data_IF_137843783514
#
_entry.id   IF_137843783514
#
_cell.length_a   1.000
_cell.length_b   1.000
_cell.length_c   1.000
_cell.angle_alpha   90.00
_cell.angle_beta   90.00
_cell.angle_gamma   90.00
#
_symmetry.space_group_name_H-M   'P 1'
#
loop_
_entity.id
_entity.type
_entity.pdbx_description
1 polymer ?
#
# COMPACT_ATOMS: atom_id res chain seq x y z
N UNK A 1 14.88 18.14 21.24
CA UNK A 1 13.97 17.47 21.01
C UNK A 1 13.59 17.55 19.75
N UNK A 2 13.28 16.91 18.57
CA UNK A 2 12.94 17.14 16.99
C UNK A 2 11.13 18.05 17.53
N UNK A 3 11.42 18.48 16.81
CA UNK A 3 9.50 19.03 16.48
C UNK A 3 8.75 18.20 15.83
N UNK A 4 7.78 18.15 16.65
CA UNK A 4 6.56 17.33 15.72
C UNK A 4 6.16 17.49 14.74
N UNK A 5 6.04 17.04 13.76
CA UNK A 5 5.36 17.23 12.34
C UNK A 5 4.13 17.86 12.41
N UNK A 6 3.93 18.97 11.67
CA UNK A 6 2.33 19.83 11.48
C UNK A 6 1.81 18.99 10.21
N UNK A 7 0.49 18.47 10.52
CA UNK A 7 -0.46 18.49 9.39
C UNK A 7 -2.20 19.36 9.55
N UNK A 8 -2.25 19.86 8.08
CA UNK A 8 -3.59 19.96 8.17
C UNK A 8 -4.50 19.29 7.69
N UNK A 9 -5.42 18.06 7.83
CA UNK A 9 -6.59 17.64 7.46
C UNK A 9 -7.72 18.22 6.87
N UNK A 10 -7.34 17.96 5.22
CA UNK A 10 -8.55 18.52 4.50
C UNK A 10 -9.65 17.76 4.01
N UNK A 11 -10.10 17.05 4.74
CA UNK A 11 -11.55 16.26 4.95
C UNK A 11 -10.93 14.67 3.81
N UNK A 12 -12.64 14.30 3.49
CA UNK A 12 -12.33 13.18 2.19
C UNK A 12 -12.48 13.78 1.12
N UNK A 13 -10.89 13.80 0.28
CA UNK A 13 -11.57 13.78 -1.39
C UNK A 13 -11.88 13.24 -2.27
N UNK A 14 -11.73 11.84 -1.98
CA UNK A 14 -12.28 10.61 -2.98
C UNK A 14 -13.51 10.01 -1.73
N UNK A 15 -14.57 9.72 -2.40
CA UNK A 15 -15.88 8.91 -2.01
C UNK A 15 -16.48 8.19 -2.81
N UNK A 16 -17.49 7.15 -2.88
CA UNK A 16 -17.96 6.42 -3.73
C UNK A 16 -19.07 7.24 -4.11
N UNK A 17 -19.76 8.25 -2.97
CA UNK A 17 -20.37 9.17 -3.78
C UNK A 17 -20.32 9.93 -4.82
N UNK A 18 -19.15 10.80 -4.81
CA UNK A 18 -17.86 11.80 -5.65
C UNK A 18 -17.72 10.71 -7.07
N UNK A 19 -17.39 9.80 -6.75
CA UNK A 19 -16.91 8.96 -7.70
C UNK A 19 -17.84 8.27 -8.70
N UNK A 20 -19.07 8.01 -8.00
CA UNK A 20 -20.14 7.72 -8.91
C UNK A 20 -19.81 6.37 -10.03
N UNK A 21 -19.47 5.00 -9.76
CA UNK A 21 -19.19 4.07 -10.48
C UNK A 21 -19.57 2.91 -9.62
N UNK A 22 -19.82 1.92 -11.09
CA UNK A 22 -20.66 1.11 -10.53
C UNK A 22 -19.19 -0.14 -10.18
N UNK A 23 -18.22 0.17 -10.24
CA UNK A 23 -17.28 -0.97 -9.46
C UNK A 23 -16.79 -0.25 -7.85
N UNK A 24 -17.21 0.78 -7.67
CA UNK A 24 -17.25 1.36 -6.29
C UNK A 24 -18.37 1.51 -5.69
N UNK A 25 -18.86 1.04 -5.19
CA UNK A 25 -20.43 1.03 -4.10
C UNK A 25 -20.34 1.87 -3.18
N UNK A 26 -19.10 0.96 -2.52
CA UNK A 26 -18.66 1.35 -1.03
C UNK A 26 -16.68 1.62 -0.62
N UNK A 27 -16.63 2.06 0.12
CA UNK A 27 -15.06 2.20 0.54
C UNK A 27 -14.11 3.01 -0.78
N UNK A 28 -13.42 3.72 -0.21
CA UNK A 28 -12.55 4.39 -0.97
C UNK A 28 -11.19 4.22 -0.06
N UNK A 29 -10.11 3.37 -0.45
CA UNK A 29 -8.87 3.18 0.51
C UNK A 29 -7.80 2.94 -0.43
N UNK A 30 -6.71 2.40 0.90
CA UNK A 30 -5.42 2.46 0.06
C UNK A 30 -4.92 3.54 -0.90
N UNK A 31 -4.76 4.72 -0.75
CA UNK A 31 -4.24 5.65 -1.59
C UNK A 31 -2.59 5.46 -2.05
N UNK A 32 -2.56 5.52 -3.39
CA UNK A 32 -0.91 5.92 -3.90
C UNK A 32 -1.07 6.87 -4.82
N UNK A 33 0.20 7.54 -4.65
CA UNK A 33 -0.09 9.06 -5.89
C UNK A 33 0.84 9.10 -6.34
N UNK A 34 0.41 9.64 -8.09
CA UNK A 34 1.50 9.84 -8.81
C UNK A 34 1.26 11.02 -9.42
N UNK A 35 2.66 11.69 -10.01
CA UNK A 35 2.76 13.19 -9.99
C UNK A 35 2.59 12.75 -11.68
N UNK A 36 1.56 13.56 -12.38
CA UNK A 36 1.56 13.51 -13.63
C UNK A 36 2.07 15.04 -14.42
N UNK A 37 1.65 16.30 -14.15
CA UNK A 37 2.58 17.57 -14.57
C UNK A 37 1.79 18.12 -13.75
N UNK A 38 2.80 19.49 -13.70
CA UNK A 38 2.34 20.74 -13.46
C UNK A 38 1.93 20.63 -11.28
N UNK A 39 0.95 20.86 -11.28
CA UNK A 39 -0.20 20.86 -9.90
C UNK A 39 -0.71 19.90 -9.74
N UNK A 40 -0.65 19.01 -11.18
CA UNK A 40 -2.14 17.32 -11.24
C UNK A 40 -1.78 16.56 -10.85
N UNK A 41 -2.31 15.98 -10.08
CA UNK A 41 -1.93 14.44 -9.05
C UNK A 41 -3.06 13.39 -9.44
N UNK A 42 -2.30 11.88 -9.87
CA UNK A 42 -3.49 10.71 -10.16
C UNK A 42 -2.79 10.05 -8.57
N UNK A 43 -4.27 9.82 -7.90
CA UNK A 43 -4.14 9.64 -6.91
C UNK A 43 -5.18 7.82 -7.02
N UNK A 44 -4.40 7.31 -6.94
CA UNK A 44 -5.06 5.31 -7.39
C UNK A 44 -5.46 4.50 -6.33
N UNK A 45 -6.49 4.51 -5.98
CA UNK A 45 -7.52 4.07 -4.66
C UNK A 45 -7.53 3.09 -5.28
N UNK A 46 -8.47 2.13 -4.61
CA UNK A 46 -9.87 1.05 -4.31
C UNK A 46 -10.98 1.12 -4.06
N UNK A 47 -11.64 0.84 -4.37
CA UNK A 47 -13.25 0.81 -3.98
C UNK A 47 -13.77 -0.58 -3.99
N UNK A 48 -15.01 -1.11 -3.56
CA UNK A 48 -15.60 -2.44 -3.50
C UNK A 48 -16.86 -2.21 -4.32
N UNK A 49 -16.94 -3.23 -4.77
CA UNK A 49 -18.18 -3.73 -5.70
C UNK A 49 -18.97 -4.47 -4.88
N UNK A 50 -20.86 -4.86 -5.26
CA UNK A 50 -21.41 -4.95 -4.68
C UNK A 50 -21.41 -6.52 -4.33
N UNK A 51 -20.48 -7.33 -4.42
CA UNK A 51 -19.87 -8.81 -4.08
C UNK A 51 -18.90 -8.44 -2.80
N UNK A 52 -18.39 -7.18 -2.83
CA UNK A 52 -17.68 -6.65 -1.47
C UNK A 52 -16.17 -6.44 -1.91
N UNK A 53 -15.65 -6.87 -3.35
CA UNK A 53 -14.67 -7.49 -3.86
C UNK A 53 -14.16 -5.82 -4.35
N UNK A 54 -12.56 -5.73 -3.66
CA UNK A 54 -12.14 -4.70 -4.14
C UNK A 54 -11.47 -4.99 -5.57
N UNK A 55 -11.56 -3.28 -6.29
CA UNK A 55 -11.04 -3.21 -7.93
C UNK A 55 -10.02 -1.82 -7.75
N UNK A 56 -9.29 -1.47 -8.15
CA UNK A 56 -8.31 -0.36 -8.23
C UNK A 56 -9.34 0.94 -9.50
N UNK A 57 -9.28 2.05 -9.26
CA UNK A 57 -9.20 3.04 -9.99
C UNK A 57 -8.38 4.29 -9.85
N UNK A 58 -8.47 5.30 -10.31
CA UNK A 58 -7.97 6.86 -10.04
C UNK A 58 -8.88 7.91 -10.12
N UNK A 59 -8.49 8.75 -9.12
CA UNK A 59 -8.95 10.53 -9.73
C UNK A 59 -7.81 11.02 -9.70
N UNK A 60 -7.87 11.97 -10.88
CA UNK A 60 -6.95 13.05 -11.22
C UNK A 60 -7.10 14.60 -10.17
N UNK A 61 -6.29 15.14 -9.53
CA UNK A 61 -6.52 16.04 -8.61
C UNK A 61 -5.54 17.50 -9.04
N UNK A 62 -5.89 18.31 -8.66
CA UNK A 62 -5.27 19.25 -8.26
C UNK A 62 -4.91 19.62 -6.93
N UNK A 63 -3.51 19.45 -7.12
CA UNK A 63 -3.14 19.99 -5.46
C UNK A 63 -3.53 21.39 -4.83
N UNK A 64 -3.89 22.61 -5.68
CA UNK A 64 -4.60 23.33 -4.68
C UNK A 64 -5.84 23.17 -4.40
N UNK A 65 -6.70 22.89 -5.36
CA UNK A 65 -7.91 22.47 -4.90
C UNK A 65 -8.84 20.87 -5.09
N UNK A 66 -7.84 19.91 -3.84
CA UNK A 66 -7.63 18.64 -3.71
C UNK A 66 -9.81 18.05 -3.66
N UNK A 67 -10.49 19.01 -3.55
CA UNK A 67 -11.62 18.59 -3.22
C UNK A 67 -12.26 18.53 -4.50
N UNK A 68 -12.06 19.42 -5.53
CA UNK A 68 -12.50 18.76 -7.36
C UNK A 68 -11.70 17.69 -7.62
N UNK A 69 -12.15 16.73 -7.94
CA UNK A 69 -11.71 15.51 -9.06
C UNK A 69 -12.13 16.00 -10.28
N UNK A 70 -11.29 16.42 -11.31
CA UNK A 70 -10.90 16.52 -12.68
C UNK A 70 -11.18 14.92 -13.74
N UNK A 71 -10.51 14.04 -12.77
CA UNK A 71 -10.97 12.80 -14.11
C UNK A 71 -11.13 12.00 -12.94
N UNK A 72 -11.32 10.83 -13.42
CA UNK A 72 -11.87 9.24 -13.00
C UNK A 72 -12.06 8.32 -14.23
N UNK A 73 -12.09 7.21 -13.99
CA UNK A 73 -12.68 6.02 -15.15
C UNK A 73 -13.52 5.08 -15.04
N UNK A 74 -13.81 4.87 -16.14
CA UNK A 74 -15.09 4.82 -16.31
C UNK A 74 -15.41 3.06 -15.62
N UNK A 75 -14.18 2.26 -16.00
CA UNK A 75 -14.09 1.24 -15.65
C UNK A 75 -13.01 1.27 -14.74
N UNK A 76 -12.66 -0.15 -14.00
CA UNK A 76 -11.35 -0.10 -13.14
C UNK A 76 -10.12 -0.98 -13.89
N UNK A 77 -9.33 0.02 -13.71
CA UNK A 77 -7.87 0.23 -14.24
C UNK A 77 -7.42 -0.91 -13.96
N UNK A 78 -7.25 -1.58 -13.19
CA UNK A 78 -6.87 -3.61 -12.79
C UNK A 78 -8.05 -3.65 -11.86
N UNK A 79 -8.77 -5.02 -12.67
CA UNK A 79 -9.98 -4.98 -11.75
C UNK A 79 -9.28 -6.82 -11.31
N UNK A 80 -10.03 -8.30 -11.05
CA UNK A 80 -10.07 -9.66 -10.47
C UNK A 80 -8.74 -10.03 -11.15
N UNK A 81 -8.59 -11.43 -10.96
CA UNK A 81 -7.53 -12.22 -11.43
C UNK A 81 -8.49 -13.13 -11.99
N UNK A 82 -8.11 -13.78 -13.02
CA UNK A 82 -8.56 -14.82 -12.82
C UNK A 82 -9.00 -16.16 -11.83
N UNK A 83 -9.99 -16.85 -11.84
CA UNK A 83 -10.60 -17.46 -10.62
C UNK A 83 -9.44 -18.73 -10.49
N UNK A 84 -9.07 -18.72 -9.14
CA UNK A 84 -8.03 -19.56 -8.85
C UNK A 84 -6.63 -18.80 -8.33
N UNK A 85 -6.54 -17.47 -9.19
CA UNK A 85 -5.39 -16.93 -9.11
C UNK A 85 -5.10 -16.23 -7.82
N UNK A 86 -4.37 -15.64 -7.66
CA UNK A 86 -3.55 -15.20 -6.05
C UNK A 86 -4.52 -13.52 -5.72
N UNK A 87 -5.14 -13.27 -6.62
CA UNK A 87 -5.59 -11.71 -6.79
C UNK A 87 -7.31 -11.85 -7.25
N UNK A 88 -7.75 -13.12 -7.03
CA UNK A 88 -9.21 -13.63 -7.55
C UNK A 88 -10.55 -12.82 -7.14
N UNK A 89 -10.30 -12.52 -5.51
CA UNK A 89 -11.31 -11.61 -4.40
C UNK A 89 -11.16 -10.46 -4.37
N UNK A 90 -9.85 -9.69 -5.35
CA UNK A 90 -9.56 -8.34 -4.71
C UNK A 90 -8.16 -7.73 -5.15
N UNK A 91 -7.98 -6.85 -5.99
CA UNK A 91 -7.08 -5.90 -5.94
C UNK A 91 -6.81 -4.84 -5.46
N UNK A 92 -5.51 -4.45 -5.10
CA UNK A 92 -5.24 -3.17 -4.16
C UNK A 92 -4.52 -2.32 -4.02
N UNK A 93 -4.53 -1.03 -4.92
CA UNK A 93 -3.18 -0.16 -5.05
C UNK A 93 -2.37 -0.32 -3.99
N UNK A 94 -0.89 0.10 -3.96
CA UNK A 94 0.30 -0.10 -3.06
C UNK A 94 0.79 1.13 -3.48
N UNK A 95 1.78 0.62 -4.78
CA UNK A 95 3.13 1.74 -4.86
C UNK A 95 2.79 1.73 -6.25
N UNK A 96 3.24 3.39 -6.56
CA UNK A 96 3.20 3.36 -8.25
C UNK A 96 5.24 3.91 -8.72
N UNK A 97 5.00 3.15 -9.42
CA UNK A 97 7.10 4.00 -10.25
C UNK A 97 7.19 4.30 -11.58
N UNK A 98 7.20 5.36 -11.91
CA UNK A 98 7.51 5.42 -13.38
C UNK A 98 9.04 4.74 -13.85
N UNK A 99 8.96 3.53 -14.69
CA UNK A 99 10.57 3.75 -14.98
C UNK A 99 10.55 3.35 -16.54
N UNK A 100 11.14 4.04 -17.20
CA UNK A 100 10.90 4.58 -18.59
C UNK A 100 9.85 5.12 -19.22
N UNK A 101 9.26 4.34 -20.06
CA UNK A 101 8.37 5.33 -20.63
C UNK A 101 6.74 4.47 -20.04
N UNK A 102 7.17 3.45 -19.00
CA UNK A 102 6.29 2.74 -18.12
C UNK A 102 5.68 3.24 -16.62
N UNK A 103 4.25 2.81 -16.52
CA UNK A 103 4.05 2.95 -15.26
C UNK A 103 3.78 1.02 -14.34
N UNK A 104 4.57 1.13 -13.33
CA UNK A 104 4.84 -0.37 -12.73
C UNK A 104 3.90 0.22 -11.42
N UNK A 105 2.72 -0.54 -11.35
CA UNK A 105 1.57 -0.44 -10.02
C UNK A 105 2.10 -1.95 -9.58
N UNK A 106 2.32 -1.77 -8.86
CA UNK A 106 2.39 -3.07 -7.29
C UNK A 106 1.34 -2.83 -6.93
N UNK A 107 0.44 -4.37 -6.78
CA UNK A 107 -0.43 -4.06 -6.14
C UNK A 107 -0.86 -5.01 -5.18
N UNK A 108 -1.83 -5.39 -3.91
CA UNK A 108 -1.87 -6.20 -3.31
C UNK A 108 -3.35 -7.18 -3.87
N UNK A 109 -2.91 -8.34 -3.78
CA UNK A 109 -3.95 -9.32 -4.41
C UNK A 109 -4.51 -9.99 -2.83
N UNK A 110 -6.16 -10.15 -3.15
CA UNK A 110 -6.64 -10.56 -2.01
C UNK A 110 -7.22 -11.89 -2.01
N UNK A 111 -7.05 -13.06 -1.47
CA UNK A 111 -7.78 -14.25 -1.38
C UNK A 111 -8.20 -14.97 -0.19
N UNK A 112 -9.62 -14.89 -0.21
CA UNK A 112 -10.25 -15.49 1.25
C UNK A 112 -9.14 -17.09 1.57
N UNK A 113 -9.31 -17.64 2.57
CA UNK A 113 -9.11 -18.76 2.93
C UNK A 113 -9.69 -19.58 4.04
N UNK A 114 -9.87 -20.56 4.02
CA UNK A 114 -10.60 -21.86 5.08
C UNK A 114 -10.16 -21.77 6.41
N UNK A 115 -8.62 -22.06 6.71
CA UNK A 115 -7.85 -22.35 7.39
C UNK A 115 -7.62 -20.46 8.44
N UNK A 116 -7.53 -19.87 7.67
CA UNK A 116 -7.31 -18.47 8.19
C UNK A 116 -8.13 -17.31 6.97
N UNK A 117 -8.37 -16.01 7.70
CA UNK A 117 -9.32 -15.41 6.87
C UNK A 117 -9.16 -14.69 5.71
N UNK A 118 -7.75 -14.64 5.25
CA UNK A 118 -7.32 -14.38 3.75
C UNK A 118 -5.99 -14.89 4.04
N UNK A 119 -5.02 -14.47 2.49
CA UNK A 119 -3.95 -14.59 2.10
C UNK A 119 -4.00 -12.82 1.18
N UNK A 120 -2.75 -12.77 1.07
CA UNK A 120 -2.79 -10.94 0.65
C UNK A 120 -1.12 -11.85 -0.07
N UNK A 121 -1.04 -11.36 -1.66
CA UNK A 121 0.10 -11.51 -2.43
C UNK A 121 0.43 -10.12 -2.86
N UNK A 122 1.91 -10.44 -3.39
CA UNK A 122 2.04 -8.92 -3.62
C UNK A 122 1.86 -8.85 -5.70
N UNK A 123 1.42 -8.35 -6.42
CA UNK A 123 1.52 -7.83 -8.27
C UNK A 123 2.05 -7.13 -8.44
N UNK A 124 2.31 -7.27 -9.72
CA UNK A 124 2.56 -6.11 -10.81
C UNK A 124 1.86 -6.35 -12.01
N UNK A 125 1.81 -5.04 -12.20
CA UNK A 125 0.84 -4.31 -13.07
C UNK A 125 1.61 -3.52 -13.69
N UNK A 126 1.63 -3.70 -15.29
CA UNK A 126 2.07 -2.37 -16.60
C UNK A 126 1.62 -1.72 -16.73
N UNK A 127 1.56 -0.10 -17.21
CA UNK A 127 0.91 0.56 -18.22
C UNK A 127 2.11 0.83 -19.05
N UNK A 128 1.40 1.01 -20.18
CA UNK A 128 2.07 2.02 -21.47
C UNK A 128 1.18 3.28 -21.53
N UNK A 129 0.48 3.64 -21.28
CA UNK A 129 -0.83 4.68 -21.51
C UNK A 129 -0.54 5.17 -20.14
N UNK A 130 0.32 5.80 -19.59
CA UNK A 130 1.09 6.78 -18.87
C UNK A 130 0.00 6.53 -17.26
N UNK A 131 -0.56 5.25 -17.08
CA UNK A 131 -1.35 4.72 -16.21
C UNK A 131 -3.07 5.09 -16.02
N UNK A 132 -3.29 4.93 -17.25
CA UNK A 132 -4.37 4.93 -17.79
C UNK A 132 -5.09 4.14 -17.40
N UNK A 133 -4.51 2.91 -18.26
CA UNK A 133 -5.38 0.63 -18.24
C UNK A 133 -3.85 0.18 -17.45
N UNK A 134 -4.09 -1.03 -17.09
CA UNK A 134 -3.05 -2.00 -16.77
C UNK A 134 -3.20 -3.46 -16.82
N UNK A 135 -1.78 -3.98 -17.47
CA UNK A 135 -2.13 -5.27 -17.52
C UNK A 135 -0.91 -5.55 -16.38
N UNK A 136 -1.83 -6.65 -15.92
CA UNK A 136 -0.60 -7.83 -15.28
C UNK A 136 0.75 -8.52 -16.20
N UNK A 137 1.33 -8.12 -14.83
CA UNK A 137 2.82 -8.63 -15.37
C UNK A 137 2.90 -10.05 -15.24
N UNK A 138 2.25 -10.47 -14.43
CA UNK A 138 2.24 -12.04 -14.18
C UNK A 138 0.61 -12.43 -13.49
N UNK A 139 1.07 -13.76 -13.96
CA UNK A 139 -0.58 -14.43 -13.59
C UNK A 139 0.23 -15.31 -11.72
N UNK A 140 1.03 -15.17 -11.65
CA UNK A 140 1.82 -15.36 -10.43
C UNK A 140 2.20 -13.93 -9.48
N UNK A 141 2.09 -14.03 -8.12
CA UNK A 141 2.82 -13.15 -7.19
C UNK A 141 4.24 -12.91 -7.84
N UNK A 142 4.60 -11.73 -7.51
CA UNK A 142 5.90 -11.53 -7.30
C UNK A 142 7.38 -11.17 -6.43
N UNK A 143 6.26 -11.57 -5.49
CA UNK A 143 7.34 -12.52 -3.86
C UNK A 143 6.88 -13.76 -3.60
N UNK A 144 7.60 -14.41 -3.46
CA UNK A 144 7.67 -16.03 -3.22
C UNK A 144 7.76 -16.39 -2.22
N UNK A 145 6.91 -17.16 -1.60
CA UNK A 145 6.73 -18.16 -0.26
C UNK A 145 8.37 -18.97 0.01
N UNK A 146 8.78 -18.37 0.95
CA UNK A 146 10.02 -18.90 1.27
C UNK A 146 9.94 -19.91 2.89
N UNK A 147 11.22 -20.50 3.43
CA UNK A 147 11.36 -20.82 4.61
C UNK A 147 11.36 -19.94 5.30
N UNK A 148 11.85 -18.62 5.19
CA UNK A 148 12.10 -17.77 5.69
C UNK A 148 10.80 -16.71 5.91
N UNK A 149 9.79 -17.19 5.03
CA UNK A 149 8.85 -15.92 4.96
C UNK A 149 7.91 -17.53 4.76
N UNK A 150 7.49 -18.10 5.22
CA UNK A 150 6.37 -19.39 4.97
C UNK A 150 4.85 -18.86 4.91
N UNK A 151 4.33 -17.92 5.28
CA UNK A 151 3.11 -17.50 5.21
C UNK A 151 2.54 -16.58 4.14
N UNK A 152 1.37 -16.54 3.87
CA UNK A 152 0.85 -16.37 2.41
C UNK A 152 0.38 -14.50 2.75
N UNK A 153 1.24 -14.08 3.16
CA UNK A 153 0.50 -12.64 3.37
C UNK A 153 2.13 -12.24 3.20
N UNK A 154 2.55 -11.82 1.84
CA UNK A 154 3.85 -10.76 1.56
C UNK A 154 3.31 -9.96 0.61
N UNK A 155 2.98 -8.51 1.08
CA UNK A 155 2.10 -7.71 0.12
C UNK A 155 2.91 -6.40 1.15
N UNK A 156 1.69 -5.63 0.52
CA UNK A 156 2.20 -3.70 0.76
C UNK A 156 3.14 -3.63 0.84
N UNK A 157 3.64 -3.48 -0.72
CA UNK A 157 4.94 -3.50 -1.13
C UNK A 157 5.04 -1.33 -1.56
N UNK A 158 6.07 -1.30 -1.07
CA UNK A 158 6.58 0.09 -1.29
C UNK A 158 7.76 0.74 -2.13
N UNK A 159 7.97 0.37 -3.00
CA UNK A 159 8.98 0.36 -4.08
C UNK A 159 9.76 2.00 -4.41
N UNK A 160 11.09 2.40 -3.79
CA UNK A 160 12.00 2.97 -4.49
C UNK A 160 13.19 2.47 -5.75
N UNK A 161 12.99 2.92 -6.48
CA UNK A 161 14.25 3.40 -7.43
C UNK A 161 15.53 4.48 -7.04
N UNK A 162 16.27 3.89 -6.61
CA UNK A 162 17.29 4.93 -6.14
C UNK A 162 18.65 4.61 -7.00
N UNK A 163 19.18 5.25 -8.06
CA UNK A 163 19.94 5.04 -8.82
C UNK A 163 19.63 4.03 -9.58
N UNK A 164 20.58 2.66 -9.48
CA UNK A 164 20.09 1.42 -10.14
C UNK A 164 20.04 0.71 -9.38
N UNK A 165 19.61 0.80 -8.12
CA UNK A 165 18.90 0.10 -6.92
C UNK A 165 17.64 0.13 -7.10
N UNK A 166 16.99 -0.96 -6.66
CA UNK A 166 15.26 -0.87 -6.43
C UNK A 166 15.51 -1.43 -5.00
N UNK A 167 14.69 -1.01 -3.95
CA UNK A 167 14.23 -0.92 -2.85
C UNK A 167 12.95 -1.39 -2.70
N UNK A 168 12.10 -2.85 -2.11
CA UNK A 168 10.93 -2.38 -2.21
C UNK A 168 10.82 -2.33 -0.44
N UNK A 169 10.36 -2.26 0.29
CA UNK A 169 9.52 -2.41 1.70
C UNK A 169 8.30 -2.98 1.28
N UNK A 170 7.78 -4.06 2.27
CA UNK A 170 7.05 -4.81 2.27
C UNK A 170 6.54 -5.65 3.60
N UNK A 171 5.23 -5.87 3.50
CA UNK A 171 4.76 -6.47 4.84
C UNK A 171 4.71 -8.03 4.45
N UNK A 172 5.69 -8.48 5.97
CA UNK A 172 5.68 -10.40 5.53
C UNK A 172 4.78 -10.50 6.99
N UNK A 173 4.18 -11.47 7.27
CA UNK A 173 3.34 -12.27 8.18
C UNK A 173 4.85 -13.10 9.12
N UNK A 174 4.63 -13.16 10.42
CA UNK A 174 5.30 -14.11 10.83
C UNK A 174 4.81 -14.70 11.62
N UNK A 175 3.74 -15.02 11.95
CA UNK A 175 2.65 -16.16 12.18
C UNK A 175 1.32 -14.98 12.31
N UNK A 176 0.37 -16.14 12.98
CA UNK A 176 -0.70 -16.10 13.33
C UNK A 176 -1.11 -16.13 14.92
N UNK A 177 -1.88 -15.17 15.40
CA UNK A 177 -2.30 -15.61 16.73
C UNK A 177 -3.30 -16.70 17.14
N UNK A 178 -4.16 -16.65 15.86
CA UNK A 178 -5.57 -17.29 15.65
C UNK A 178 -6.18 -16.75 14.04
N UNK A 179 -7.12 -17.56 13.88
CA UNK A 179 -7.47 -17.62 12.57
C UNK A 179 -7.53 -16.01 11.90
N UNK A 180 -8.04 -14.62 12.37
CA UNK A 180 -8.70 -13.64 12.06
C UNK A 180 -7.29 -13.05 12.67
N UNK A 181 -6.58 -13.03 13.31
CA UNK A 181 -5.34 -12.43 13.84
C UNK A 181 -3.62 -12.72 13.14
N UNK A 182 -3.46 -12.26 12.49
CA UNK A 182 -2.01 -12.04 11.57
C UNK A 182 -1.02 -11.12 12.60
N UNK A 183 0.11 -11.43 12.52
CA UNK A 183 1.24 -10.81 13.16
C UNK A 183 1.92 -10.45 11.83
N UNK A 184 2.40 -9.43 11.40
CA UNK A 184 3.26 -8.85 10.44
C UNK A 184 3.80 -7.62 11.11
N UNK A 185 5.69 -8.00 10.09
CA UNK A 185 6.56 -6.69 10.47
C UNK A 185 6.70 -6.00 8.87
N UNK A 186 7.77 -5.13 8.32
CA UNK A 186 8.07 -4.61 7.22
C UNK A 186 9.60 -5.49 6.69
N UNK A 187 9.65 -6.28 6.15
CA UNK A 187 10.73 -6.39 5.38
C UNK A 187 11.26 -6.15 3.77
N UNK A 188 12.65 -5.91 3.98
CA UNK A 188 13.30 -5.46 2.69
C UNK A 188 13.54 -6.64 1.24
N UNK A 189 12.86 -6.61 0.36
CA UNK A 189 13.37 -7.10 -0.75
C UNK A 189 13.93 -6.16 -1.84
N UNK A 190 15.28 -6.54 -2.44
CA UNK A 190 16.54 -5.68 -3.38
C UNK A 190 15.99 -6.29 -5.08
N UNK A 191 16.32 -5.60 -5.72
CA UNK A 191 16.17 -5.77 -7.16
C UNK A 191 17.24 -5.09 -7.90
N UNK A 192 17.57 -5.27 -9.39
CA UNK A 192 18.14 -4.48 -10.13
C UNK A 192 17.37 -4.23 -11.16
N UNK A 193 16.25 -4.79 -11.26
CA UNK A 193 15.38 -4.00 -12.53
C UNK A 193 13.86 -3.82 -12.00
N UNK A 194 13.94 -3.96 -10.83
CA UNK A 194 12.31 -3.68 -10.54
C UNK A 194 10.89 -4.71 -10.40
N UNK A 195 11.50 -5.82 -11.61
CA UNK A 195 10.57 -7.02 -11.79
C UNK A 195 11.03 -8.37 -10.93
N UNK A 196 12.15 -8.76 -10.80
CA UNK A 196 12.48 -9.77 -10.16
C UNK A 196 13.11 -9.46 -8.63
N UNK A 197 13.17 -10.14 -8.15
CA UNK A 197 12.88 -9.67 -6.56
C UNK A 197 13.84 -10.34 -5.62
N UNK A 198 14.58 -10.14 -4.90
CA UNK A 198 15.78 -11.03 -3.97
C UNK A 198 14.85 -10.73 -2.09
N UNK A 199 14.58 -11.95 -2.49
CA UNK A 199 13.74 -11.70 -0.48
C UNK A 199 15.15 -12.58 0.18
N UNK A 200 15.73 -11.53 1.19
CA UNK A 200 16.88 -12.01 2.17
C UNK A 200 16.02 -12.59 3.47
N UNK A 201 14.75 -11.82 3.37
CA UNK A 201 14.69 -11.95 5.21
C UNK A 201 14.49 -10.87 6.15
N UNK A 202 15.45 -9.71 5.31
CA UNK A 202 15.60 -8.58 5.90
C UNK A 202 14.74 -7.91 6.67
N UNK A 203 14.26 -8.06 8.21
CA UNK A 203 13.55 -6.77 8.92
C UNK A 203 14.13 -5.54 9.32
N UNK A 204 13.26 -4.94 8.43
CA UNK A 204 13.39 -3.38 8.95
C UNK A 204 12.93 -3.04 9.97
N UNK A 205 11.56 -3.15 9.88
CA UNK A 205 10.54 -2.70 11.39
C UNK A 205 10.41 -3.52 11.57
N UNK A 206 10.77 -4.24 12.99
CA UNK A 206 10.07 -5.07 14.00
C UNK A 206 9.01 -4.37 14.71
N UNK A 207 8.13 -5.50 15.66
CA UNK A 207 7.52 -4.95 16.80
C UNK A 207 8.01 -3.93 17.72
N UNK A 208 7.40 -3.26 18.51
CA UNK A 208 7.88 -2.28 19.80
C UNK A 208 7.61 -3.11 20.69
N UNK A 209 6.98 -4.18 21.06
CA UNK A 209 6.40 -4.88 22.34
C UNK A 209 5.34 -5.77 21.80
N UNK A 210 5.10 -6.51 22.73
CA UNK A 210 4.26 -8.08 22.23
C UNK A 210 2.50 -7.57 22.19
N UNK A 211 2.53 -6.35 22.80
CA UNK A 211 1.24 -5.44 22.38
C UNK A 211 0.36 -5.47 20.84
N UNK A 212 1.96 -5.08 20.06
CA UNK A 212 2.08 -4.53 19.07
C UNK A 212 1.76 -6.14 17.60
N UNK A 213 0.57 -6.13 16.93
CA UNK A 213 0.31 -6.94 16.20
C UNK A 213 0.22 -6.92 14.90
N UNK A 214 0.77 -5.56 13.97
CA UNK A 214 0.67 -5.32 12.57
C UNK A 214 1.64 -3.90 12.62
N UNK A 215 2.72 -4.15 11.57
CA UNK A 215 3.34 -3.23 11.15
C UNK A 215 2.84 -2.73 9.55
N UNK A 216 2.16 -2.33 8.55
CA UNK A 216 1.78 -1.95 7.48
C UNK A 216 2.03 -0.84 6.38
N UNK A 217 1.65 -1.05 5.49
CA UNK A 217 1.39 0.06 4.30
C UNK A 217 2.44 0.77 4.47
N UNK A 218 3.77 0.63 4.40
CA UNK A 218 5.48 1.53 4.20
C UNK A 218 5.00 2.41 3.10
N UNK A 219 4.74 4.16 3.83
CA UNK A 219 5.13 5.08 2.22
C UNK A 219 6.52 5.87 2.62
N UNK A 220 7.65 5.62 1.80
CA UNK A 220 8.90 5.94 2.00
C UNK A 220 9.49 7.24 0.80
N UNK A 221 9.83 8.36 1.29
CA UNK A 221 10.53 9.03 0.32
C UNK A 221 12.36 8.90 0.76
N UNK A 222 12.93 9.61 -0.10
CA UNK A 222 14.46 10.20 0.15
C UNK A 222 14.74 11.22 0.31
N UNK A 223 15.38 12.19 0.94
CA UNK A 223 15.64 13.39 0.89
C UNK A 223 16.79 13.83 1.89
N UNK A 224 17.24 14.41 1.08
CA UNK A 224 19.24 14.73 1.76
C UNK A 224 19.47 14.21 2.18
N UNK A 225 19.37 12.12 1.29
CA UNK A 225 19.90 11.08 1.72
C UNK A 225 19.77 10.58 3.09
N UNK A 226 18.69 10.77 3.43
CA UNK A 226 17.92 9.99 4.87
C UNK A 226 16.62 9.03 3.72
N UNK A 227 15.99 8.32 4.43
CA UNK A 227 15.26 7.37 4.10
C UNK A 227 14.08 8.09 5.14
N UNK A 228 13.13 8.46 4.77
CA UNK A 228 11.74 8.70 5.98
C UNK A 228 10.53 8.17 5.33
N UNK A 229 9.86 6.98 6.36
CA UNK A 229 9.15 6.01 6.10
C UNK A 229 7.76 6.70 7.07
N UNK A 230 6.74 6.81 6.29
CA UNK A 230 5.49 6.49 7.28
C UNK A 230 5.26 5.41 6.58
N UNK A 231 4.37 4.91 8.06
CA UNK A 231 3.73 3.40 8.17
C UNK A 231 2.45 3.69 9.06
N UNK A 232 1.45 2.71 8.48
CA UNK A 232 1.29 2.25 9.63
C UNK A 232 0.60 1.06 11.02
N UNK A 233 0.63 1.41 12.22
CA UNK A 233 0.96 0.17 12.84
C UNK A 233 -0.05 -0.04 14.10
N UNK A 234 -0.87 -1.50 14.93
CA UNK A 234 -1.80 -1.61 15.05
C UNK A 234 -1.27 -2.22 16.60
N UNK A 235 -1.97 -2.24 17.73
CA UNK A 235 -2.01 -3.20 18.65
C UNK A 235 -2.91 -3.97 19.37
N UNK A 236 -3.18 -4.96 19.96
CA UNK A 236 -4.31 -5.49 20.25
C UNK A 236 -5.72 -4.76 20.67
N UNK A 237 -5.31 -3.49 21.67
CA UNK A 237 -6.35 -2.94 22.00
C UNK A 237 -6.32 -1.07 21.21
N UNK A 238 -6.12 -1.40 20.25
CA UNK A 238 -5.96 -0.19 19.60
C UNK A 238 -5.76 -0.22 17.73
N UNK A 239 -6.86 0.01 17.27
CA UNK A 239 -7.03 0.33 16.15
C UNK A 239 -5.46 1.11 15.29
N UNK A 240 -5.43 0.71 13.98
CA UNK A 240 -4.58 1.53 12.95
C UNK A 240 -4.14 3.26 13.47
N UNK A 241 -2.79 3.45 13.47
CA UNK A 241 -2.20 4.71 13.53
C UNK A 241 -0.81 4.85 12.73
N UNK A 242 -0.92 6.08 12.37
CA UNK A 242 0.57 6.74 11.56
C UNK A 242 1.64 6.61 12.41
N UNK A 243 2.72 5.77 12.13
CA UNK A 243 3.87 5.72 12.74
C UNK A 243 4.86 6.85 11.62
N UNK A 244 6.26 6.89 12.42
CA UNK A 244 7.23 7.23 11.14
C UNK A 244 8.55 6.73 11.43
N UNK A 245 9.67 6.39 11.11
CA UNK A 245 10.38 5.94 11.31
C UNK A 245 11.97 6.84 10.21
N UNK A 246 13.08 7.05 10.11
CA UNK A 246 14.16 7.13 9.28
C UNK A 246 15.15 6.26 9.52
N UNK A 247 15.90 6.38 8.21
CA UNK A 247 17.10 5.41 8.13
C UNK A 247 18.21 5.86 7.14
N UNK A 248 19.43 5.93 7.18
CA UNK A 248 20.27 6.33 6.15
C UNK A 248 20.51 5.36 5.62
N UNK A 249 20.87 4.11 5.23
CA UNK A 249 20.50 2.90 4.37
C UNK A 249 19.06 2.66 4.14
N UNK A 250 17.84 2.33 4.63
CA UNK A 250 16.81 2.15 4.24
C UNK A 250 17.05 0.60 4.29
N UNK A 251 17.57 0.37 5.39
CA UNK A 251 17.60 -0.91 6.06
C UNK A 251 17.41 -1.25 7.33
N UNK A 252 17.98 -0.24 8.14
CA UNK A 252 18.58 0.50 9.60
C UNK A 252 17.39 1.01 9.99
N UNK A 253 16.53 0.95 10.69
CA UNK A 253 15.16 2.18 10.74
C UNK A 253 15.60 2.31 12.33
N UNK A 254 15.27 4.05 12.50
CA UNK A 254 15.09 4.06 13.51
C UNK A 254 13.33 4.98 13.82
N UNK A 255 12.35 3.84 14.47
CA UNK A 255 10.87 4.20 15.03
C UNK A 255 10.52 5.41 15.68
N UNK A 256 10.53 6.64 15.29
CA UNK A 256 9.96 8.04 15.87
C UNK A 256 8.61 8.28 15.75
N UNK A 257 7.77 7.38 15.93
CA UNK A 257 6.17 7.27 16.38
C UNK A 257 5.71 8.91 16.98
N UNK A 258 6.34 9.45 18.23
CA UNK A 258 5.97 10.52 18.64
C UNK A 258 6.16 11.74 17.97
N UNK A 259 7.27 11.63 17.06
CA UNK A 259 6.86 13.02 16.33
C UNK A 259 6.28 13.07 15.10
N UNK A 260 5.32 11.79 14.87
CA UNK A 260 4.51 11.54 13.69
C UNK A 260 3.38 12.99 13.67
N UNK A 261 3.09 13.77 14.64
CA UNK A 261 2.14 14.64 14.40
C UNK A 261 0.63 14.74 14.11
N UNK A 262 -0.07 13.43 13.80
CA UNK A 262 -0.97 13.29 13.39
C UNK A 262 -1.43 11.60 13.91
N UNK A 263 -3.40 12.27 14.51
CA UNK A 263 -3.87 11.17 15.15
C UNK A 263 -5.19 11.10 14.12
N UNK A 264 -6.11 10.06 14.97
CA UNK A 264 -7.71 9.84 14.24
C UNK A 264 -8.30 11.37 14.63
N UNK A 265 -8.75 11.58 13.67
CA UNK A 265 -10.12 13.10 14.24
C UNK A 265 -10.82 12.56 15.45
N UNK A 266 -11.03 13.52 16.37
CA UNK A 266 -11.99 13.46 17.75
C UNK A 266 -13.64 12.72 17.42
N UNK A 267 -14.08 13.19 16.19
CA UNK A 267 -15.62 12.66 15.55
C UNK A 267 -14.86 12.00 14.64
N UNK A 268 -14.70 11.05 14.40
CA UNK A 268 -13.98 9.98 13.61
C UNK A 268 -14.87 8.85 14.07
N UNK A 269 -16.07 8.69 14.00
CA UNK A 269 -16.94 7.72 14.15
C UNK A 269 -16.92 6.47 13.33
N UNK A 270 -15.96 5.73 13.59
CA UNK A 270 -15.36 4.00 12.79
C UNK A 270 -16.66 3.75 12.30
N UNK A 271 -16.90 3.56 10.97
CA UNK A 271 -17.83 3.29 10.53
C UNK A 271 -17.86 1.46 10.67
N UNK A 272 -17.70 0.91 11.91
CA UNK A 272 -18.07 -0.83 12.02
C UNK A 272 -19.26 -1.29 11.64
N UNK A 273 -19.20 -1.98 10.38
CA UNK A 273 -19.81 -2.71 9.97
C UNK A 273 -19.51 -3.82 9.59
#
# INVERSE_FOLDING_TARGET
MSDSMKWKKLGQIITPNKINRNWMITHAMDPTVDHIEGDIFRVYFCGRNNNNQSLIGYADIDINDPQKIIKTPENPILGLGSLGSFDDNGVTASCIVTHKNQKLLYYIGWKPRSTTRFGLMTGLAISNDKGETFKRFSKAPILKLTDREPYSILTAPFVLKDNNDWKMWYVSCEGWEHSDLPKYNIKLATSSDGFEWKQDGIICLNFKNEKETAIARPCVLKEKGIYRMWLSYKNLDQNYRIGYAESEDGINWIRMDDIVGIDVSENWLGLRK
#
